data_IF_437104325180
#
_entry.id   IF_437104325180
#
_cell.length_a   1.000
_cell.length_b   1.000
_cell.length_c   1.000
_cell.angle_alpha   90.00
_cell.angle_beta   90.00
_cell.angle_gamma   90.00
#
_symmetry.space_group_name_H-M   'P 1'
#
loop_
_entity.id
_entity.type
_entity.pdbx_description
1 polymer ?
#
# COMPACT_ATOMS: atom_id res chain seq x y z
N UNK A 1 2.51 15.52 -16.49
CA UNK A 1 2.25 14.21 -15.89
C UNK A 1 1.27 14.02 -14.88
N UNK A 2 0.45 13.34 -14.54
CA UNK A 2 -0.15 13.27 -12.90
C UNK A 2 0.37 11.91 -12.38
N UNK A 3 0.23 11.91 -10.85
CA UNK A 3 0.27 10.35 -10.37
C UNK A 3 -0.86 10.93 -9.16
N UNK A 4 -1.58 9.60 -9.27
CA UNK A 4 -2.37 9.44 -8.28
C UNK A 4 -1.88 8.63 -7.23
N UNK A 5 -2.12 9.36 -5.83
CA UNK A 5 -1.96 8.61 -4.73
C UNK A 5 -3.16 7.87 -4.11
N UNK A 6 -3.28 6.73 -3.96
CA UNK A 6 -3.94 6.51 -2.94
C UNK A 6 -3.44 5.60 -1.92
N UNK A 7 -3.51 6.62 -0.52
CA UNK A 7 -2.43 6.34 0.54
C UNK A 7 -3.29 6.28 1.82
N UNK A 8 -3.40 5.58 2.46
CA UNK A 8 -3.79 5.48 4.39
C UNK A 8 -2.80 5.88 4.98
N UNK A 9 -1.68 5.60 4.77
CA UNK A 9 -0.29 5.75 5.08
C UNK A 9 0.05 7.43 5.37
N UNK A 10 -0.54 7.25 6.95
CA UNK A 10 0.26 9.29 7.70
C UNK A 10 2.03 9.27 6.99
N UNK A 11 2.40 7.82 7.75
CA UNK A 11 4.10 8.27 7.28
C UNK A 11 4.49 8.77 6.33
N UNK A 12 4.30 7.09 5.33
CA UNK A 12 5.21 7.82 3.61
C UNK A 12 4.35 8.00 2.78
N UNK A 13 3.30 8.79 2.77
CA UNK A 13 1.97 9.53 1.56
C UNK A 13 2.44 11.19 1.98
N UNK A 14 2.67 11.70 3.20
CA UNK A 14 3.32 13.42 3.52
C UNK A 14 4.77 13.70 2.46
N UNK A 15 5.83 12.43 2.43
CA UNK A 15 6.86 12.63 1.58
C UNK A 15 6.58 12.15 0.38
N UNK A 16 5.75 11.50 -0.35
CA UNK A 16 5.63 11.41 -1.48
C UNK A 16 4.62 12.65 -2.23
N UNK A 17 3.99 13.13 -1.57
CA UNK A 17 2.92 14.44 -1.73
C UNK A 17 4.11 15.50 -1.88
N UNK A 18 4.94 15.57 -0.87
CA UNK A 18 6.04 16.86 -0.80
C UNK A 18 7.04 17.00 -1.95
N UNK A 19 7.44 15.11 -2.65
CA UNK A 19 8.56 15.09 -3.76
C UNK A 19 7.80 15.35 -5.44
N UNK A 20 6.42 15.28 -5.41
CA UNK A 20 5.25 15.12 -6.56
C UNK A 20 4.32 16.35 -6.49
N UNK A 21 4.43 17.63 -5.43
CA UNK A 21 4.42 18.61 -5.55
C UNK A 21 2.50 18.75 -6.29
N UNK A 22 2.58 19.62 -7.37
CA UNK A 22 1.35 19.85 -7.95
C UNK A 22 1.26 19.19 -8.98
N UNK A 23 2.02 17.87 -9.34
CA UNK A 23 2.03 16.87 -9.90
C UNK A 23 1.05 15.53 -9.68
N UNK A 24 0.40 15.82 -8.11
CA UNK A 24 0.06 14.85 -7.65
C UNK A 24 -1.80 14.89 -7.36
N UNK A 25 -2.04 13.82 -7.50
CA UNK A 25 -3.22 13.65 -7.28
C UNK A 25 -3.65 13.05 -5.52
N UNK A 26 -4.25 13.34 -4.77
CA UNK A 26 -4.57 12.02 -3.64
C UNK A 26 -5.86 11.96 -3.97
N UNK A 27 -6.55 10.62 -3.30
CA UNK A 27 -7.68 9.90 -3.49
C UNK A 27 -8.01 10.09 -2.39
N UNK A 28 -8.90 10.50 -2.11
CA UNK A 28 -9.73 10.31 -0.30
C UNK A 28 -10.74 9.11 -0.84
N UNK A 29 -10.57 8.91 1.15
CA UNK A 29 -11.11 7.71 1.13
C UNK A 29 -12.56 7.76 0.40
N UNK A 30 -13.58 8.94 0.20
CA UNK A 30 -14.74 9.16 0.16
C UNK A 30 -14.95 8.72 -1.54
N UNK A 31 -13.64 8.94 -2.29
CA UNK A 31 -13.90 8.74 -3.43
C UNK A 31 -13.86 6.71 -3.85
N UNK A 32 -13.47 6.63 -2.72
CA UNK A 32 -13.09 4.93 -3.40
C UNK A 32 -15.24 4.31 -3.26
N UNK A 33 -15.72 4.76 -2.48
CA UNK A 33 -17.48 4.35 -3.11
C UNK A 33 -17.77 4.66 -3.81
N UNK A 34 -17.60 6.02 -4.59
CA UNK A 34 -17.96 6.49 -5.91
C UNK A 34 -17.11 5.88 -7.26
N UNK A 35 -17.75 5.05 -8.20
CA UNK A 35 -16.63 4.84 -8.85
C UNK A 35 -16.59 5.51 -10.25
N UNK A 36 -17.43 6.83 -10.21
CA UNK A 36 -17.66 8.43 -11.09
C UNK A 36 -16.82 8.84 -10.56
N UNK A 37 -16.60 8.88 -9.44
CA UNK A 37 -15.70 9.98 -9.03
C UNK A 37 -13.76 9.23 -8.73
N UNK A 38 -13.88 8.23 -8.14
CA UNK A 38 -12.67 7.21 -8.86
C UNK A 38 -12.00 7.73 -9.46
N UNK A 39 -12.71 7.24 -11.28
CA UNK A 39 -12.24 7.37 -12.27
C UNK A 39 -11.95 9.17 -12.98
N UNK A 40 -12.93 9.71 -12.24
CA UNK A 40 -12.39 11.56 -12.69
C UNK A 40 -11.13 11.68 -12.48
N UNK A 41 -10.58 11.49 -10.89
CA UNK A 41 -9.77 11.50 -10.73
C UNK A 41 -8.35 10.79 -10.73
N UNK A 42 -8.43 9.71 -11.67
CA UNK A 42 -7.48 9.01 -12.10
C UNK A 42 -7.38 8.94 -13.75
N UNK A 43 -8.41 9.87 -14.62
CA UNK A 43 -8.44 10.35 -15.79
C UNK A 43 -7.39 11.21 -16.15
N UNK A 44 -6.48 12.05 -15.60
CA UNK A 44 -5.57 13.11 -16.04
C UNK A 44 -3.95 11.96 -15.42
N UNK A 45 -4.27 10.63 -14.64
CA UNK A 45 -2.87 10.14 -14.33
C UNK A 45 -2.33 9.09 -15.04
N UNK A 46 -1.32 9.18 -14.98
CA UNK A 46 -0.44 7.81 -15.90
C UNK A 46 -0.28 6.71 -15.23
N UNK A 47 0.08 6.91 -13.67
CA UNK A 47 0.27 6.31 -12.55
C UNK A 47 -0.32 6.20 -11.77
N UNK A 48 -0.58 4.87 -10.88
CA UNK A 48 -1.25 5.38 -9.26
C UNK A 48 -0.20 4.37 -8.68
N UNK A 49 0.19 5.19 -7.30
CA UNK A 49 0.70 5.12 -6.33
C UNK A 49 -0.15 3.97 -5.02
N UNK A 50 -0.57 2.99 -4.90
CA UNK A 50 -1.32 2.40 -3.61
C UNK A 50 -0.47 1.90 -2.88
N UNK A 51 -0.71 2.62 -1.28
CA UNK A 51 -0.05 2.47 0.03
C UNK A 51 -1.26 1.53 0.69
N UNK A 52 -0.91 0.61 1.06
CA UNK A 52 -1.86 -0.21 2.19
C UNK A 52 -1.13 -0.82 3.22
N UNK A 53 -0.93 0.78 4.18
CA UNK A 53 -0.17 0.22 4.92
C UNK A 53 -1.11 0.50 6.45
N UNK A 54 -1.98 0.75 6.07
CA UNK A 54 -3.26 0.95 7.71
C UNK A 54 -3.05 -0.22 8.35
N UNK A 55 -2.45 -0.26 9.34
CA UNK A 55 -2.76 -1.55 10.18
C UNK A 55 -4.33 -1.38 10.03
N UNK A 56 -4.68 -2.51 9.98
CA UNK A 56 -5.89 -3.17 10.40
C UNK A 56 -6.37 -2.87 11.73
N UNK A 57 -7.31 -1.74 11.92
CA UNK A 57 -7.92 -1.77 13.54
C UNK A 57 -8.21 -2.71 13.69
N UNK A 58 -7.49 -4.08 14.20
CA UNK A 58 -8.06 -5.18 14.60
C UNK A 58 -9.01 -5.02 15.69
N UNK A 59 -9.73 -3.83 16.99
CA UNK A 59 -10.38 -3.88 17.20
C UNK A 59 -11.96 -3.55 17.05
N UNK A 60 -11.69 -3.18 15.24
CA UNK A 60 -12.64 -3.58 14.57
C UNK A 60 -13.31 -4.92 13.61
N UNK A 61 -12.31 -5.67 13.87
CA UNK A 61 -12.02 -6.87 13.39
C UNK A 61 -12.01 -8.13 14.42
N UNK A 62 -13.50 -8.46 14.21
CA UNK A 62 -13.54 -9.89 15.24
C UNK A 62 -12.38 -10.56 15.28
N UNK A 63 -11.99 -11.08 14.14
CA UNK A 63 -10.83 -12.20 14.05
C UNK A 63 -10.18 -11.79 12.82
N UNK A 64 -9.23 -12.96 12.33
CA UNK A 64 -8.39 -12.41 11.49
C UNK A 64 -8.90 -12.41 10.05
N UNK A 65 -9.73 -13.29 9.79
CA UNK A 65 -10.43 -13.45 8.17
C UNK A 65 -11.60 -11.98 7.99
N UNK A 66 -12.03 -11.60 9.30
CA UNK A 66 -12.42 -9.79 9.07
C UNK A 66 -11.25 -8.84 8.75
N UNK A 67 -10.31 -9.40 9.49
CA UNK A 67 -9.67 -7.98 9.12
C UNK A 67 -8.57 -8.23 7.64
N UNK A 68 -8.63 -9.14 6.87
CA UNK A 68 -8.18 -9.46 5.66
C UNK A 68 -9.37 -8.92 4.69
N UNK A 69 -10.92 -9.51 4.99
CA UNK A 69 -11.62 -8.62 4.37
C UNK A 69 -12.42 -7.80 4.57
N UNK A 70 -11.94 -6.91 5.10
CA UNK A 70 -11.87 -5.22 5.54
C UNK A 70 -10.61 -4.64 3.95
N UNK A 71 -9.23 -5.22 4.35
CA UNK A 71 -8.55 -5.05 3.65
C UNK A 71 -8.45 -5.37 2.12
N UNK A 72 -9.05 -6.45 1.92
CA UNK A 72 -9.87 -6.38 0.31
C UNK A 72 -10.84 -5.67 0.03
N UNK A 73 -11.90 -5.28 0.92
CA UNK A 73 -12.69 -4.42 0.27
C UNK A 73 -12.61 -3.35 -0.24
N UNK A 74 -11.11 -2.18 0.79
CA UNK A 74 -10.92 -1.14 0.45
C UNK A 74 -9.97 -1.54 -0.88
N UNK A 75 -9.38 -2.39 -1.12
CA UNK A 75 -8.25 -2.68 -2.35
C UNK A 75 -9.09 -2.43 -3.62
N UNK A 76 -10.27 -3.76 -3.44
CA UNK A 76 -11.18 -3.62 -4.28
C UNK A 76 -11.97 -2.34 -5.37
N UNK A 77 -12.04 -1.83 -5.12
CA UNK A 77 -12.54 0.12 -5.79
C UNK A 77 -11.24 0.24 -6.75
N UNK A 78 -9.84 -0.03 -5.96
CA UNK A 78 -8.67 0.62 -7.00
C UNK A 78 -8.38 -0.45 -7.86
N UNK A 79 -8.48 -1.54 -7.83
CA UNK A 79 -8.16 -2.75 -8.71
C UNK A 79 -8.86 -2.29 -9.80
N UNK A 80 -10.12 -2.24 -9.23
CA UNK A 80 -11.40 -2.14 -10.60
C UNK A 80 -11.29 -1.61 -11.45
N UNK A 81 -11.07 0.15 -10.24
CA UNK A 81 -10.48 1.28 -11.29
C UNK A 81 -8.92 0.89 -11.91
N UNK A 82 -8.30 0.04 -12.12
CA UNK A 82 -7.09 0.12 -12.71
C UNK A 82 -7.12 -0.47 -13.61
N UNK A 83 -8.38 -1.97 -14.08
CA UNK A 83 -8.55 -1.89 -14.86
C UNK A 83 -9.93 -1.21 -16.08
N UNK A 84 -9.97 -0.09 -15.47
CA UNK A 84 -10.75 0.59 -16.50
C UNK A 84 -9.89 1.49 -17.46
N UNK A 85 -8.97 1.26 -16.37
CA UNK A 85 -7.90 2.58 -17.16
C UNK A 85 -6.76 2.01 -17.70
N UNK A 86 -7.10 1.47 -18.78
CA UNK A 86 -6.15 0.81 -19.62
C UNK A 86 -4.60 1.30 -20.08
N UNK A 87 -4.32 2.33 -19.38
CA UNK A 87 -2.91 2.69 -20.08
C UNK A 87 -2.42 3.42 -18.58
N UNK A 88 -2.90 2.88 -17.15
CA UNK A 88 -2.65 3.47 -15.84
C UNK A 88 -1.01 2.38 -15.34
N UNK A 89 -0.21 3.10 -14.99
CA UNK A 89 0.81 2.07 -14.50
C UNK A 89 0.57 2.15 -12.67
N UNK A 90 0.28 1.18 -12.52
CA UNK A 90 0.00 0.33 -10.92
C UNK A 90 1.34 0.53 -9.95
N UNK A 91 2.01 1.19 -9.22
CA UNK A 91 2.55 1.00 -8.18
C UNK A 91 2.09 0.70 -7.20
N UNK A 92 2.66 -0.82 -6.06
CA UNK A 92 1.70 -1.12 -4.90
C UNK A 92 3.44 -1.20 -3.98
N UNK A 93 3.29 -0.22 -2.82
CA UNK A 93 4.21 -0.38 -2.16
C UNK A 93 3.98 -1.11 -0.93
N UNK A 94 4.22 -2.10 -0.85
CA UNK A 94 4.04 -3.34 0.17
C UNK A 94 5.42 -3.95 0.85
N UNK A 95 5.18 -4.69 1.65
CA UNK A 95 5.99 -5.37 3.05
C UNK A 95 6.64 -6.57 2.45
N UNK A 96 8.21 -6.59 3.18
CA UNK A 96 9.16 -7.57 3.18
C UNK A 96 7.95 -8.68 4.47
N UNK A 97 7.19 -8.45 4.59
CA UNK A 97 6.71 -9.55 5.64
C UNK A 97 6.02 -10.34 4.61
N UNK A 98 5.22 -10.31 3.68
CA UNK A 98 5.15 -11.19 2.83
C UNK A 98 5.89 -12.41 2.79
N UNK A 99 6.91 -12.29 3.03
CA UNK A 99 8.30 -13.30 3.05
C UNK A 99 8.22 -14.04 3.74
N UNK A 100 8.73 -15.38 4.07
CA UNK A 100 8.73 -16.59 5.62
C UNK A 100 9.86 -15.21 6.21
N UNK A 101 9.91 -15.78 7.80
CA UNK A 101 10.85 -15.00 8.54
C UNK A 101 12.33 -15.23 8.26
N UNK A 102 13.30 -14.16 8.16
CA UNK A 102 14.71 -14.53 7.58
C UNK A 102 15.27 -14.96 8.52
N UNK A 103 16.05 -16.09 8.57
CA UNK A 103 16.71 -16.95 9.53
C UNK A 103 18.68 -16.43 9.17
N UNK A 104 18.94 -16.42 10.07
CA UNK A 104 20.36 -16.25 9.88
C UNK A 104 20.75 -17.47 8.97
N UNK A 105 21.73 -16.99 7.85
CA UNK A 105 22.39 -17.93 6.92
C UNK A 105 21.05 -18.81 6.28
N UNK A 106 20.24 -17.54 6.29
CA UNK A 106 18.91 -17.48 4.73
C UNK A 106 19.73 -16.70 3.70
N UNK A 107 19.57 -17.33 2.24
CA UNK A 107 20.06 -16.32 1.15
C UNK A 107 18.94 -15.08 0.95
N UNK A 108 19.24 -14.23 0.11
CA UNK A 108 18.20 -13.36 0.16
C UNK A 108 17.13 -13.24 -0.65
N UNK A 109 16.10 -12.87 -0.66
CA UNK A 109 14.81 -13.28 -1.27
C UNK A 109 14.97 -12.78 -2.72
N UNK A 110 14.53 -13.69 -3.68
CA UNK A 110 14.89 -13.73 -5.00
C UNK A 110 13.29 -13.11 -5.77
N UNK A 111 13.06 -13.40 -6.78
CA UNK A 111 11.97 -13.39 -7.65
C UNK A 111 11.30 -14.73 -7.29
N UNK A 112 11.93 -15.62 -6.94
CA UNK A 112 11.39 -17.54 -7.39
C UNK A 112 11.27 -17.08 -5.75
N UNK A 113 11.49 -16.76 -4.70
CA UNK A 113 11.35 -17.38 -3.13
C UNK A 113 10.23 -17.34 -3.11
N UNK A 114 9.73 -18.20 -2.44
CA UNK A 114 8.35 -18.55 -1.83
C UNK A 114 7.68 -17.73 -0.93
N UNK A 115 6.30 -17.04 -1.25
CA UNK A 115 5.76 -16.24 -0.50
C UNK A 115 4.99 -16.61 0.68
N UNK A 116 5.24 -16.68 2.33
CA UNK A 116 4.94 -16.87 3.55
C UNK A 116 4.22 -15.77 4.57
N UNK A 117 3.24 -15.45 4.31
CA UNK A 117 2.95 -14.22 4.88
C UNK A 117 3.12 -14.17 6.49
N UNK A 118 3.87 -13.29 6.90
CA UNK A 118 3.66 -13.31 8.46
C UNK A 118 2.85 -12.81 9.42
N UNK A 119 2.16 -12.56 9.25
CA UNK A 119 0.76 -12.15 10.11
C UNK A 119 -0.21 -12.07 8.74
N UNK A 120 -1.45 -11.66 9.56
CA UNK A 120 -2.97 -11.06 8.53
C UNK A 120 -2.84 -10.34 7.99
N UNK A 121 -2.24 -8.55 8.14
CA UNK A 121 -1.53 -7.59 7.39
C UNK A 121 -0.78 -7.92 5.96
N UNK A 122 0.30 -8.86 6.70
CA UNK A 122 0.51 -9.35 5.28
C UNK A 122 0.16 -10.20 4.55
N UNK A 123 -0.96 -11.15 4.85
CA UNK A 123 -1.19 -12.01 4.03
C UNK A 123 -2.28 -11.13 3.29
N UNK A 124 -3.50 -9.83 3.72
CA UNK A 124 -4.31 -9.57 3.25
C UNK A 124 -3.58 -7.99 1.95
N UNK A 125 -2.11 -7.79 2.40
CA UNK A 125 -0.92 -6.93 1.34
C UNK A 125 -0.93 -8.02 -0.03
N UNK A 126 -0.46 -9.15 0.45
CA UNK A 126 -0.09 -10.41 -0.64
C UNK A 126 -1.16 -10.39 -1.26
N UNK A 127 -2.10 -10.14 -1.17
CA UNK A 127 -3.84 -10.78 -1.60
C UNK A 127 -4.39 -9.64 -2.90
N UNK A 128 -3.67 -8.58 -2.76
CA UNK A 128 -3.49 -7.15 -3.07
C UNK A 128 -2.78 -7.21 -4.40
N UNK A 129 -1.09 -7.61 -3.90
CA UNK A 129 -0.26 -7.75 -4.95
C UNK A 129 -0.55 -8.80 -6.13
N UNK A 130 -0.86 -9.95 -5.74
CA UNK A 130 -1.46 -10.89 -6.40
C UNK A 130 -2.73 -10.42 -7.54
N UNK A 131 -3.56 -10.09 -6.92
CA UNK A 131 -4.80 -9.64 -7.33
C UNK A 131 -4.75 -8.03 -8.56
N UNK A 132 -3.39 -7.32 -8.09
CA UNK A 132 -2.93 -6.46 -9.18
C UNK A 132 -2.06 -6.91 -10.24
N UNK A 133 -0.97 -7.68 -9.95
CA UNK A 133 0.23 -8.94 -10.82
C UNK A 133 -1.16 -9.35 -12.34
N UNK A 134 -2.09 -10.33 -11.40
CA UNK A 134 -3.08 -11.19 -11.88
C UNK A 134 -4.18 -9.88 -13.89
N UNK A 135 -3.71 -8.40 -13.43
CA UNK A 135 -4.47 -7.52 -14.03
C UNK A 135 -3.28 -7.14 -14.72
N UNK A 136 -1.93 -7.34 -14.80
CA UNK A 136 -0.94 -6.28 -15.43
C UNK A 136 -1.08 -6.91 -16.72
N UNK A 137 -1.35 -6.14 -17.33
CA UNK A 137 -1.02 -6.06 -19.24
C UNK A 137 0.36 -4.97 -19.69
N UNK A 138 0.23 -5.00 -21.02
CA UNK A 138 2.00 -4.59 -21.78
C UNK A 138 1.46 -3.39 -21.38
N UNK A 139 0.09 -2.78 -21.86
CA UNK A 139 -0.01 -1.35 -21.62
C UNK A 139 -0.49 -0.85 -20.17
N UNK A 140 -0.63 -1.69 -19.61
CA UNK A 140 -0.88 -1.17 -17.83
C UNK A 140 -0.29 -2.27 -16.93
N UNK A 141 1.23 -1.35 -16.87
CA UNK A 141 2.12 -2.12 -16.03
C UNK A 141 1.80 -1.87 -14.46
N UNK A 142 2.35 -3.07 -13.90
CA UNK A 142 2.15 -3.39 -12.48
C UNK A 142 3.53 -3.73 -11.86
N UNK A 143 4.04 -2.68 -11.29
CA UNK A 143 5.58 -2.53 -10.27
C UNK A 143 4.92 -2.99 -8.63
N UNK A 144 5.26 -3.90 -8.24
CA UNK A 144 5.53 -4.12 -6.53
C UNK A 144 6.77 -3.46 -6.13
N UNK A 145 7.07 -2.69 -4.83
CA UNK A 145 8.23 -2.11 -4.23
C UNK A 145 7.64 -2.55 -2.84
N UNK A 146 8.31 -4.03 -2.32
CA UNK A 146 8.42 -4.42 -0.70
C UNK A 146 8.80 -4.10 -0.29
N UNK A 147 8.67 -2.55 0.94
CA UNK A 147 9.88 -2.29 1.84
C UNK A 147 9.85 -2.87 2.73
N UNK A 148 10.89 -2.81 3.73
CA UNK A 148 11.36 -3.46 5.11
C UNK A 148 10.19 -2.23 5.79
N UNK A 149 10.95 -2.21 7.38
CA UNK A 149 10.55 -0.87 8.19
C UNK A 149 10.77 0.32 7.37
N UNK A 150 10.20 1.13 7.20
CA UNK A 150 10.45 2.71 6.38
C UNK A 150 10.87 3.61 7.84
N UNK A 151 11.78 4.14 8.02
CA UNK A 151 12.20 5.06 9.06
C UNK A 151 12.65 6.01 8.40
N UNK A 152 11.94 7.61 9.80
CA UNK A 152 12.24 8.52 8.96
C UNK A 152 11.87 9.21 10.14
N UNK A 153 11.60 10.56 10.18
CA UNK A 153 11.06 11.83 11.10
C UNK A 153 9.79 12.39 10.33
N UNK A 154 8.70 12.06 10.94
CA UNK A 154 7.38 12.51 10.51
C UNK A 154 7.57 13.61 9.99
N UNK A 155 6.96 13.97 8.80
CA UNK A 155 6.81 15.32 8.20
C UNK A 155 5.67 16.44 8.79
N UNK A 156 4.24 15.67 9.15
CA UNK A 156 3.27 15.60 10.05
C UNK A 156 2.74 15.08 10.36
N UNK A 157 2.27 15.38 11.62
CA UNK A 157 1.23 14.30 12.86
C UNK A 157 2.28 14.17 13.87
N UNK A 158 1.65 13.36 14.42
CA UNK A 158 2.42 13.20 15.91
C UNK A 158 3.59 11.99 15.23
N UNK A 159 4.26 12.09 16.49
CA UNK A 159 5.19 11.25 16.38
C UNK A 159 5.36 9.73 16.77
N UNK A 160 4.86 9.01 15.61
CA UNK A 160 4.80 7.39 16.27
C UNK A 160 4.26 6.67 15.17
N UNK A 161 3.87 6.68 14.27
CA UNK A 161 3.60 5.78 13.34
C UNK A 161 4.17 4.77 12.81
N UNK A 162 5.57 5.32 12.60
CA UNK A 162 7.07 4.13 12.33
C UNK A 162 7.28 3.42 13.61
N UNK A 163 7.12 1.90 13.97
CA UNK A 163 7.55 0.79 14.64
C UNK A 163 8.66 1.10 15.66
N UNK A 164 9.87 1.76 14.95
CA UNK A 164 10.80 2.54 15.61
C UNK A 164 10.72 3.75 16.38
N UNK A 165 9.96 4.79 15.73
CA UNK A 165 9.48 5.99 16.38
C UNK A 165 8.16 5.69 17.87
N UNK A 166 8.31 4.72 17.58
CA UNK A 166 7.26 4.33 19.05
C UNK A 166 7.71 3.85 19.73
N UNK A 167 9.06 3.20 19.54
CA UNK A 167 9.90 2.44 20.59
C UNK A 167 10.47 3.38 21.17
N UNK A 168 11.62 4.13 20.02
CA UNK A 168 12.24 5.30 20.88
C UNK A 168 11.33 5.94 21.60
N UNK A 169 10.22 6.42 21.56
CA UNK A 169 9.40 7.36 22.06
C UNK A 169 8.89 6.49 23.57
N UNK A 170 8.62 5.54 23.50
CA UNK A 170 8.38 4.48 24.79
C UNK A 170 9.16 4.34 25.90
N UNK A 171 10.72 4.38 25.09
CA UNK A 171 11.94 4.02 25.83
C UNK A 171 12.41 5.36 26.73
N UNK A 172 11.99 6.79 26.09
CA UNK A 172 12.28 7.77 27.04
C UNK A 172 11.13 8.53 27.97
N UNK A 173 10.04 7.49 28.11
CA UNK A 173 9.13 8.04 29.27
C UNK A 173 9.42 6.87 30.52
#
# INVERSE_FOLDING_TARGET
MKVALSAADEFVAPYISEMLGDSLVTIPDEALEDSNALDALLTPCSSLIHINSRPVDTSVARDDRGAIAIMRERARPILDAVDRHGSLHMIIIGTLRVHPQWEPGDEYYGLDSTLAPRDVAAEGQLWIEENAIERAETERPVSVIRASNVQGVPLSGPPGNGILHRWAFESQM
#
